data_IF_276874506784
#
_entry.id   IF_276874506784
#
_cell.length_a   1.000
_cell.length_b   1.000
_cell.length_c   1.000
_cell.angle_alpha   90.00
_cell.angle_beta   90.00
_cell.angle_gamma   90.00
#
_symmetry.space_group_name_H-M   'P 1'
#
loop_
_entity.id
_entity.type
_entity.pdbx_description
1 polymer ?
#
# COMPACT_ATOMS: atom_id res chain seq x y z
N UNK A 1 87.86 -6.39 14.75
CA UNK A 1 87.82 -7.56 15.81
C UNK A 1 86.32 -7.38 16.23
N UNK A 2 85.39 -8.00 15.71
CA UNK A 2 85.38 -9.36 15.70
C UNK A 2 83.46 -9.41 16.15
N UNK A 3 82.92 -10.21 15.31
CA UNK A 3 81.72 -11.12 15.93
C UNK A 3 80.52 -10.72 16.76
N UNK A 4 79.30 -11.08 16.71
CA UNK A 4 77.90 -11.80 16.23
C UNK A 4 77.05 -11.07 16.92
N UNK A 5 76.16 -11.45 16.02
CA UNK A 5 74.64 -11.86 16.01
C UNK A 5 73.76 -12.30 17.65
N UNK A 6 72.29 -11.76 17.49
CA UNK A 6 70.81 -12.26 17.74
C UNK A 6 70.20 -11.72 18.27
N UNK A 7 69.51 -11.63 17.08
CA UNK A 7 68.32 -12.42 16.72
C UNK A 7 67.14 -12.30 17.84
N UNK A 8 65.86 -11.52 17.74
CA UNK A 8 64.45 -11.86 18.43
C UNK A 8 63.35 -10.99 17.50
N UNK A 9 63.59 -11.95 16.17
CA UNK A 9 62.03 -11.29 15.77
C UNK A 9 60.97 -12.30 16.70
N UNK A 10 59.95 -10.67 17.52
CA UNK A 10 58.76 -10.94 18.08
C UNK A 10 57.82 -11.40 16.78
N UNK A 11 57.49 -12.44 16.21
CA UNK A 11 56.19 -12.61 15.33
C UNK A 11 55.25 -13.10 16.59
N UNK A 12 54.65 -12.04 17.07
CA UNK A 12 53.44 -11.94 17.44
C UNK A 12 51.77 -12.31 16.60
N UNK A 13 51.80 -13.64 16.23
CA UNK A 13 50.54 -13.87 15.44
C UNK A 13 49.58 -13.65 15.96
N UNK A 14 48.91 -12.60 14.99
CA UNK A 14 47.40 -12.23 15.71
C UNK A 14 47.01 -13.15 14.69
N UNK A 15 45.93 -13.83 15.52
CA UNK A 15 44.71 -14.47 15.82
C UNK A 15 43.82 -13.87 15.23
N UNK A 16 43.37 -13.91 13.74
CA UNK A 16 42.39 -13.00 13.53
C UNK A 16 40.84 -14.37 13.59
N UNK A 17 40.71 -14.18 14.26
CA UNK A 17 39.33 -14.63 14.77
C UNK A 17 38.12 -14.59 14.14
N UNK A 18 37.96 -15.15 12.73
CA UNK A 18 36.62 -14.67 11.91
C UNK A 18 35.62 -15.54 12.73
N UNK A 19 34.90 -14.88 13.13
CA UNK A 19 33.01 -15.01 13.84
C UNK A 19 32.48 -15.27 12.49
N UNK A 20 32.66 -17.02 12.23
CA UNK A 20 32.07 -16.90 10.86
C UNK A 20 29.98 -16.60 11.59
N UNK A 21 29.80 -15.38 11.71
CA UNK A 21 28.52 -15.48 12.01
C UNK A 21 27.47 -16.27 11.11
N UNK A 22 27.25 -17.53 11.23
CA UNK A 22 26.41 -18.39 10.85
C UNK A 22 24.69 -17.56 11.10
N UNK A 23 24.48 -16.70 10.36
CA UNK A 23 23.30 -15.75 10.07
C UNK A 23 22.62 -16.68 9.21
N UNK A 24 21.52 -17.77 10.68
CA UNK A 24 20.80 -18.65 10.31
C UNK A 24 19.54 -17.53 9.97
N UNK A 25 19.03 -17.73 8.38
CA UNK A 25 18.44 -16.92 7.70
C UNK A 25 16.92 -18.13 8.24
N UNK A 26 16.52 -17.50 9.58
CA UNK A 26 15.47 -18.19 9.72
C UNK A 26 14.64 -17.86 8.52
N UNK A 27 14.34 -19.70 7.51
CA UNK A 27 13.38 -19.42 6.67
C UNK A 27 12.16 -19.55 7.06
N UNK A 28 11.35 -17.81 7.46
CA UNK A 28 10.22 -18.02 7.91
C UNK A 28 9.10 -18.50 6.86
N UNK A 29 9.48 -19.65 7.05
CA UNK A 29 8.30 -20.74 6.45
C UNK A 29 7.04 -20.00 7.12
N UNK A 30 6.43 -18.67 6.10
CA UNK A 30 5.01 -18.40 6.13
C UNK A 30 3.82 -19.13 6.03
N UNK A 31 3.91 -19.89 6.92
CA UNK A 31 2.76 -20.60 6.62
C UNK A 31 1.77 -20.04 5.80
N UNK A 32 0.64 -20.31 5.05
CA UNK A 32 -0.12 -19.09 4.44
C UNK A 32 -1.40 -19.60 5.57
N UNK A 33 -1.75 -18.27 6.27
CA UNK A 33 -2.77 -18.13 6.84
C UNK A 33 -4.02 -18.71 7.03
N UNK A 34 -3.82 -19.15 7.97
CA UNK A 34 -5.39 -20.60 8.42
C UNK A 34 -6.36 -18.87 8.18
N UNK A 35 -7.50 -19.43 6.92
CA UNK A 35 -8.91 -18.96 7.08
C UNK A 35 -9.46 -18.80 8.44
N UNK A 36 -9.86 -17.29 8.97
CA UNK A 36 -10.14 -17.34 10.39
C UNK A 36 -11.81 -18.28 10.55
N UNK A 37 -11.95 -18.67 11.70
CA UNK A 37 -13.19 -19.05 11.81
C UNK A 37 -14.62 -18.12 11.99
N UNK A 38 -16.10 -19.31 11.48
CA UNK A 38 -17.32 -18.32 11.17
C UNK A 38 -16.93 -16.79 12.28
N UNK A 39 -17.02 -17.48 14.08
CA UNK A 39 -17.21 -16.59 14.80
C UNK A 39 -16.23 -15.17 15.07
N UNK A 40 -14.97 -15.59 14.59
CA UNK A 40 -14.20 -14.73 14.44
C UNK A 40 -14.64 -13.45 13.11
N UNK A 41 -15.01 -14.17 12.07
CA UNK A 41 -15.36 -13.27 10.86
C UNK A 41 -16.73 -11.79 11.31
N UNK A 42 -17.42 -12.76 12.10
CA UNK A 42 -18.56 -12.02 12.45
C UNK A 42 -18.85 -11.07 13.92
N UNK A 43 -17.65 -11.66 14.99
CA UNK A 43 -17.46 -10.69 15.88
C UNK A 43 -16.02 -9.89 16.14
N UNK A 44 -15.20 -10.22 15.91
CA UNK A 44 -13.90 -9.71 15.53
C UNK A 44 -13.71 -8.98 14.80
N UNK A 45 -12.37 -8.00 14.87
CA UNK A 45 -11.92 -7.03 14.26
C UNK A 45 -10.52 -8.47 13.41
N UNK A 46 -10.56 -8.69 12.25
CA UNK A 46 -9.54 -9.29 11.52
C UNK A 46 -8.63 -8.34 11.31
N UNK A 47 -7.12 -9.50 11.34
CA UNK A 47 -5.67 -8.78 11.30
C UNK A 47 -6.06 -8.23 9.83
N UNK A 48 -4.96 -7.63 8.76
CA UNK A 48 -4.96 -7.57 7.58
C UNK A 48 -4.51 -8.71 6.74
N UNK A 49 -3.62 -9.85 7.44
CA UNK A 49 -3.72 -11.13 7.08
C UNK A 49 -4.64 -11.72 6.59
N UNK A 50 -5.68 -11.90 7.80
CA UNK A 50 -6.92 -12.67 8.17
C UNK A 50 -7.97 -11.86 7.23
N UNK A 51 -8.31 -10.56 7.16
CA UNK A 51 -8.65 -10.30 5.95
C UNK A 51 -8.91 -10.40 4.60
N UNK A 52 -7.42 -10.38 4.34
CA UNK A 52 -6.74 -11.22 2.74
C UNK A 52 -7.35 -12.53 2.98
N UNK A 53 -7.03 -13.57 4.06
CA UNK A 53 -7.89 -15.10 3.99
C UNK A 53 -9.32 -14.94 3.19
N UNK A 54 -9.76 -13.60 3.80
CA UNK A 54 -11.57 -14.26 4.00
C UNK A 54 -12.25 -13.11 2.40
N UNK A 55 -11.35 -12.35 1.92
CA UNK A 55 -11.81 -11.25 0.79
C UNK A 55 -11.49 -12.15 -0.93
N UNK A 56 -13.02 -12.49 -1.21
CA UNK A 56 -13.38 -13.09 -2.50
C UNK A 56 -13.52 -11.99 -3.87
N UNK A 57 -13.62 -11.22 -3.50
CA UNK A 57 -14.31 -10.04 -4.46
C UNK A 57 -13.47 -8.46 -4.33
N UNK A 58 -12.97 -7.61 -5.22
CA UNK A 58 -12.61 -6.21 -5.30
C UNK A 58 -13.70 -5.59 -4.12
N UNK A 59 -15.13 -5.95 -4.63
CA UNK A 59 -16.20 -5.27 -3.87
C UNK A 59 -15.97 -5.69 -1.99
N UNK A 60 -15.50 -7.10 -1.89
CA UNK A 60 -15.23 -7.66 -0.42
C UNK A 60 -14.07 -6.38 -0.16
N UNK A 61 -12.69 -6.49 -0.41
CA UNK A 61 -11.68 -5.89 -0.27
C UNK A 61 -12.35 -4.16 -0.22
N UNK A 62 -12.99 -3.58 -0.90
CA UNK A 62 -13.15 -2.07 -0.24
C UNK A 62 -14.60 -2.06 0.86
N UNK A 63 -15.60 -2.96 0.89
CA UNK A 63 -16.23 -2.82 2.43
C UNK A 63 -15.38 -3.38 3.50
N UNK A 64 -14.55 -4.60 3.38
CA UNK A 64 -13.47 -4.66 4.24
C UNK A 64 -12.72 -3.20 4.79
N UNK A 65 -12.31 -2.63 4.17
CA UNK A 65 -11.85 -1.17 3.94
C UNK A 65 -12.53 -0.62 4.82
N UNK A 66 -13.77 0.13 4.02
CA UNK A 66 -14.51 1.01 5.07
C UNK A 66 -15.60 0.31 6.14
N UNK A 67 -15.20 -0.62 6.51
CA UNK A 67 -15.78 -0.86 8.34
C UNK A 67 -14.73 -1.67 9.06
N UNK A 68 -13.42 -0.80 8.49
CA UNK A 68 -12.22 -1.35 9.24
C UNK A 68 -11.58 -0.08 9.50
N UNK A 69 -11.38 1.02 8.87
CA UNK A 69 -10.85 2.21 8.97
C UNK A 69 -11.66 3.32 8.84
N UNK A 70 -11.08 4.17 9.55
CA UNK A 70 -11.43 5.62 9.66
C UNK A 70 -11.05 6.19 8.72
N UNK A 71 -11.42 7.31 7.98
CA UNK A 71 -11.16 8.20 7.44
C UNK A 71 -10.75 9.41 8.23
N UNK A 72 -9.08 9.67 8.23
CA UNK A 72 -8.73 11.10 8.48
C UNK A 72 -8.00 11.57 7.93
N UNK A 73 -8.17 13.03 7.78
CA UNK A 73 -7.28 13.47 7.23
C UNK A 73 -5.65 14.27 7.93
N UNK A 74 -4.70 13.58 7.35
CA UNK A 74 -3.39 14.28 7.21
C UNK A 74 -2.70 15.33 6.59
N UNK A 75 -2.31 15.98 7.36
CA UNK A 75 -1.79 17.40 6.77
C UNK A 75 -0.43 17.04 6.26
N UNK A 76 0.21 15.88 6.36
CA UNK A 76 1.54 15.33 5.48
C UNK A 76 1.12 14.36 4.55
N UNK A 77 1.64 14.31 3.36
CA UNK A 77 2.20 13.80 2.18
C UNK A 77 2.66 12.15 2.76
N UNK A 78 2.44 11.52 3.86
CA UNK A 78 3.03 10.18 4.73
C UNK A 78 2.40 8.96 3.92
N UNK A 79 2.48 8.02 3.07
CA UNK A 79 2.01 7.40 3.17
C UNK A 79 2.45 5.97 3.56
N UNK A 80 1.25 5.47 4.87
CA UNK A 80 1.30 4.30 5.66
C UNK A 80 1.78 3.01 4.57
N UNK A 81 1.92 1.68 5.11
CA UNK A 81 1.95 0.68 4.55
C UNK A 81 0.56 0.12 4.60
N UNK A 82 -0.67 -0.80 3.92
CA UNK A 82 -1.65 -1.37 4.12
C UNK A 82 -2.05 -1.70 5.63
N UNK A 83 -0.77 -2.61 6.20
CA UNK A 83 -0.79 -3.20 7.65
C UNK A 83 -0.62 -2.29 8.31
N UNK A 84 0.12 -0.80 8.61
CA UNK A 84 0.43 -0.05 9.35
C UNK A 84 -0.86 0.56 9.34
N UNK A 85 -1.75 1.26 8.22
CA UNK A 85 -3.20 1.36 8.15
C UNK A 85 -3.79 0.62 8.86
N UNK A 86 -4.04 -0.38 8.65
CA UNK A 86 -4.65 -1.47 8.98
C UNK A 86 -4.61 -1.50 10.52
N UNK A 87 -3.21 -1.60 11.11
CA UNK A 87 -3.07 -1.08 12.95
C UNK A 87 -3.78 -0.06 13.62
N UNK A 88 -3.00 1.42 12.61
CA UNK A 88 -3.24 2.48 13.43
C UNK A 88 -5.38 2.83 13.28
N UNK A 89 -6.47 2.02 12.25
CA UNK A 89 -6.93 1.54 11.83
C UNK A 89 -7.91 2.92 11.38
N UNK A 90 -7.30 3.63 10.82
CA UNK A 90 -7.51 4.78 10.02
C UNK A 90 -5.96 5.39 9.10
N UNK A 91 -6.85 6.22 8.01
CA UNK A 91 -5.81 7.11 7.44
C UNK A 91 -6.57 7.54 6.52
N UNK A 92 -6.21 9.01 5.55
CA UNK A 92 -6.17 9.34 4.27
C UNK A 92 -6.54 8.73 3.19
N UNK A 93 -7.16 9.63 1.87
CA UNK A 93 -7.30 8.69 0.72
C UNK A 93 -6.58 8.04 0.04
N UNK A 94 -5.39 8.36 -0.02
CA UNK A 94 -4.23 7.52 -0.09
C UNK A 94 -3.81 6.14 0.69
N UNK A 95 -4.45 5.99 1.85
CA UNK A 95 -3.75 4.86 2.64
C UNK A 95 -5.02 4.23 2.38
N UNK A 96 -6.02 4.58 2.95
CA UNK A 96 -7.46 3.75 2.06
C UNK A 96 -7.32 3.31 0.75
N UNK A 97 -6.88 3.93 -0.47
CA UNK A 97 -6.75 3.37 -1.20
C UNK A 97 -5.64 2.11 -1.19
N UNK A 98 -4.43 2.55 -0.68
CA UNK A 98 -3.25 1.47 -0.87
C UNK A 98 -3.70 0.11 -0.18
N UNK A 99 -4.92 0.09 1.21
CA UNK A 99 -5.31 -0.57 1.68
C UNK A 99 -6.37 -1.98 0.89
N UNK A 100 -7.27 -1.37 -0.08
CA UNK A 100 -7.68 -1.95 -1.02
C UNK A 100 -6.85 -2.23 -2.23
N UNK A 101 -6.04 -1.49 -2.72
CA UNK A 101 -5.32 -2.21 -4.12
C UNK A 101 -4.43 -3.39 -3.04
N UNK A 102 -4.27 -3.48 -2.13
CA UNK A 102 -2.81 -4.68 -1.06
C UNK A 102 -3.85 -5.77 -1.27
N UNK A 103 -5.19 -5.45 -0.88
CA UNK A 103 -6.42 -6.59 -0.49
C UNK A 103 -6.38 -7.36 -1.72
N UNK A 104 -6.75 -6.61 -2.74
CA UNK A 104 -6.77 -7.02 -4.49
C UNK A 104 -5.63 -8.15 -5.05
N UNK A 105 -4.49 -7.55 -5.07
CA UNK A 105 -3.39 -7.78 -5.22
C UNK A 105 -3.01 -9.44 -4.55
N UNK A 106 -2.86 -9.50 -3.68
CA UNK A 106 -2.96 -10.00 -2.32
C UNK A 106 -3.83 -11.96 -2.73
N UNK A 107 -4.80 -11.28 -3.41
CA UNK A 107 -6.04 -12.16 -4.02
C UNK A 107 -5.55 -12.37 -5.53
N UNK A 108 -4.62 -11.52 -6.24
CA UNK A 108 -4.64 -11.54 -8.00
C UNK A 108 -5.32 -10.68 -8.90
N UNK A 109 -5.99 -9.94 -7.89
CA UNK A 109 -7.02 -9.06 -9.18
C UNK A 109 -6.64 -7.59 -8.58
N UNK A 110 -6.65 -7.42 -10.19
CA UNK A 110 -5.53 -6.54 -11.16
C UNK A 110 -6.44 -5.21 -10.40
N UNK A 111 -5.41 -4.57 -9.87
CA UNK A 111 -5.39 -3.13 -8.86
C UNK A 111 -4.27 -2.19 -9.05
N UNK A 112 -5.06 -0.72 -9.16
CA UNK A 112 -3.90 0.18 -8.77
C UNK A 112 -4.36 1.58 -7.93
N UNK A 113 -3.52 2.48 -8.02
CA UNK A 113 -3.71 4.01 -7.25
C UNK A 113 -3.79 5.15 -8.52
N UNK A 114 -5.46 5.37 -8.25
CA UNK A 114 -5.40 6.70 -9.21
C UNK A 114 -5.54 7.90 -8.19
N UNK A 115 -4.77 8.77 -8.71
CA UNK A 115 -5.18 10.31 -8.30
C UNK A 115 -6.27 11.37 -9.13
N UNK A 116 -7.03 11.57 -8.77
CA UNK A 116 -7.76 12.59 -9.34
C UNK A 116 -7.70 13.93 -8.53
N UNK A 117 -7.23 14.96 -9.67
CA UNK A 117 -7.17 16.40 -9.31
C UNK A 117 -8.07 17.46 -10.12
N UNK A 118 -8.83 18.39 -9.94
CA UNK A 118 -9.60 19.53 -10.35
C UNK A 118 -8.36 20.34 -10.78
N UNK A 119 -8.76 21.24 -11.91
CA UNK A 119 -7.70 22.15 -12.47
C UNK A 119 -7.90 23.35 -11.62
N UNK A 120 -6.63 23.77 -11.09
CA UNK A 120 -6.84 25.09 -10.70
C UNK A 120 -7.25 24.69 -8.79
N UNK A 121 -7.49 23.61 -8.44
CA UNK A 121 -7.10 23.73 -6.87
C UNK A 121 -6.13 22.36 -6.41
N UNK A 122 -5.54 23.06 -5.27
CA UNK A 122 -4.32 22.07 -4.75
C UNK A 122 -4.64 21.10 -3.80
N UNK A 123 -6.34 20.51 -4.20
CA UNK A 123 -6.78 19.37 -3.62
C UNK A 123 -6.63 18.25 -4.39
N UNK A 124 -5.99 17.31 -3.87
CA UNK A 124 -6.28 15.92 -5.15
C UNK A 124 -7.30 14.78 -4.05
N UNK A 125 -7.42 13.66 -4.93
CA UNK A 125 -8.34 12.33 -4.31
C UNK A 125 -7.66 11.27 -4.64
N UNK A 126 -7.08 10.56 -3.76
CA UNK A 126 -6.72 9.12 -4.26
C UNK A 126 -7.93 8.11 -4.45
N UNK A 127 -7.46 7.11 -5.03
CA UNK A 127 -8.78 6.23 -5.15
C UNK A 127 -8.34 4.99 -5.65
N UNK A 128 -8.72 4.02 -4.98
CA UNK A 128 -8.22 2.43 -5.70
C UNK A 128 -8.74 2.43 -6.69
N UNK A 129 -8.47 1.65 -7.98
CA UNK A 129 -9.17 1.56 -9.09
C UNK A 129 -8.62 -0.19 -9.33
N UNK A 130 -9.66 -1.13 -10.64
CA UNK A 130 -9.10 -1.78 -11.17
C UNK A 130 -10.20 -2.35 -12.33
N UNK A 131 -9.58 -4.02 -12.59
CA UNK A 131 -10.66 -4.73 -13.39
C UNK A 131 -11.33 -5.65 -12.39
N UNK A 132 -12.70 -6.28 -12.00
CA UNK A 132 -13.16 -7.22 -12.08
C UNK A 132 -13.25 -8.69 -13.12
N UNK A 133 -13.30 -10.10 -12.40
CA UNK A 133 -13.22 -11.22 -13.63
C UNK A 133 -13.82 -10.93 -14.88
N UNK A 134 -14.79 -10.03 -15.09
CA UNK A 134 -15.80 -9.83 -16.20
C UNK A 134 -14.85 -8.85 -16.94
N UNK A 135 -13.98 -8.25 -16.76
CA UNK A 135 -12.84 -7.06 -17.19
C UNK A 135 -13.44 -5.75 -17.12
N UNK A 136 -14.75 -5.59 -15.93
CA UNK A 136 -15.64 -4.33 -15.98
C UNK A 136 -14.93 -3.27 -14.95
N UNK A 137 -14.67 -2.11 -15.31
CA UNK A 137 -13.73 -1.19 -14.74
C UNK A 137 -14.71 -0.78 -13.39
N UNK A 138 -13.51 -0.59 -12.40
CA UNK A 138 -14.52 -0.29 -10.99
C UNK A 138 -13.28 0.82 -9.98
N UNK A 139 -13.72 1.21 -9.43
CA UNK A 139 -13.06 2.21 -8.54
C UNK A 139 -13.79 2.36 -7.25
N UNK A 140 -12.60 2.70 -5.84
CA UNK A 140 -13.22 2.74 -4.53
C UNK A 140 -12.65 3.80 -3.91
N UNK A 141 -13.73 4.72 -3.62
CA UNK A 141 -13.19 6.22 -3.02
C UNK A 141 -13.60 5.90 -1.18
N UNK A 142 -12.83 5.99 -0.62
CA UNK A 142 -12.43 5.62 0.66
C UNK A 142 -13.72 4.61 1.52
N UNK A 143 -13.06 3.75 0.46
CA UNK A 143 -13.90 2.31 0.86
C UNK A 143 -15.11 1.45 0.38
N UNK A 144 -15.86 3.09 -0.78
CA UNK A 144 -16.82 3.02 -1.28
C UNK A 144 -16.60 2.12 -2.59
N UNK A 145 -16.91 0.91 -3.22
CA UNK A 145 -16.97 0.69 -4.15
C UNK A 145 -18.16 0.79 -5.46
N UNK A 146 -17.58 1.42 -6.52
CA UNK A 146 -18.34 1.34 -7.36
C UNK A 146 -18.12 1.18 -8.80
N UNK A 147 -18.78 0.36 -9.34
CA UNK A 147 -18.73 0.06 -11.01
C UNK A 147 -18.66 0.93 -12.04
N UNK A 148 -18.00 1.45 -12.96
CA UNK A 148 -17.84 2.81 -14.05
C UNK A 148 -17.61 2.25 -15.28
N UNK A 149 -18.00 2.82 -16.56
CA UNK A 149 -17.52 2.06 -17.84
C UNK A 149 -15.87 2.48 -18.57
N UNK A 150 -15.62 3.98 -17.92
CA UNK A 150 -14.60 4.12 -18.08
C UNK A 150 -13.85 5.28 -17.33
N UNK A 151 -12.58 5.82 -17.41
CA UNK A 151 -11.95 6.79 -16.70
C UNK A 151 -12.74 8.42 -16.81
N UNK A 152 -13.01 8.66 -17.65
CA UNK A 152 -14.46 9.23 -17.83
C UNK A 152 -15.05 9.06 -17.16
N UNK A 153 -15.82 8.56 -16.50
CA UNK A 153 -16.81 8.51 -15.82
C UNK A 153 -16.69 8.38 -14.49
N UNK A 154 -15.14 7.81 -14.57
CA UNK A 154 -14.93 8.14 -12.73
C UNK A 154 -14.29 8.94 -12.58
N UNK A 155 -13.87 9.95 -13.07
CA UNK A 155 -13.55 11.76 -13.35
C UNK A 155 -15.18 12.01 -12.77
N UNK A 156 -16.16 11.82 -13.69
CA UNK A 156 -17.25 12.65 -12.82
C UNK A 156 -18.01 12.50 -11.57
N UNK A 157 -17.85 10.57 -11.22
CA UNK A 157 -18.20 10.21 -9.79
C UNK A 157 -16.76 11.14 -9.14
N UNK A 158 -16.01 11.21 -9.45
CA UNK A 158 -14.88 11.63 -8.05
C UNK A 158 -15.30 13.30 -7.95
N UNK A 159 -15.63 13.74 -9.01
CA UNK A 159 -15.86 15.05 -9.46
C UNK A 159 -16.97 15.52 -8.55
N UNK A 160 -18.23 14.69 -8.17
CA UNK A 160 -18.91 15.06 -7.25
C UNK A 160 -19.21 14.78 -6.10
N UNK A 161 -18.26 13.92 -5.40
CA UNK A 161 -17.57 13.13 -4.59
C UNK A 161 -16.65 14.62 -3.79
N UNK A 162 -16.16 15.27 -4.52
CA UNK A 162 -15.03 15.95 -3.91
C UNK A 162 -15.83 17.65 -4.21
N UNK A 163 -16.92 17.55 -5.16
CA UNK A 163 -17.95 18.85 -5.31
C UNK A 163 -16.73 19.41 -5.97
N UNK A 164 -16.42 19.50 -7.28
CA UNK A 164 -15.27 20.35 -7.85
C UNK A 164 -16.39 20.34 -9.06
N UNK A 165 -17.40 21.20 -9.22
CA UNK A 165 -18.47 21.43 -9.66
C UNK A 165 -17.99 22.20 -11.07
N UNK A 166 -17.57 22.04 -12.70
CA UNK A 166 -17.63 23.29 -13.33
C UNK A 166 -15.72 23.00 -13.29
N UNK A 167 -15.33 22.06 -12.66
CA UNK A 167 -13.28 22.00 -13.27
C UNK A 167 -13.58 21.33 -13.99
N UNK A 168 -12.36 21.15 -14.78
CA UNK A 168 -11.81 19.91 -15.43
C UNK A 168 -11.24 19.08 -14.13
N UNK A 169 -10.72 17.87 -14.87
CA UNK A 169 -10.79 16.83 -13.62
C UNK A 169 -9.39 16.01 -14.51
N UNK A 170 -8.40 16.53 -14.19
CA UNK A 170 -7.12 15.42 -14.56
C UNK A 170 -7.11 14.16 -13.80
N UNK A 171 -6.05 13.17 -14.04
CA UNK A 171 -5.95 11.91 -12.82
C UNK A 171 -4.76 11.53 -13.67
N UNK A 172 -4.27 10.70 -12.90
CA UNK A 172 -2.92 9.85 -12.88
C UNK A 172 -2.54 9.02 -12.21
N UNK A 173 -1.73 7.84 -12.96
CA UNK A 173 -1.47 7.05 -11.99
C UNK A 173 -0.86 7.06 -10.63
N UNK A 174 -0.45 6.77 -10.00
CA UNK A 174 0.37 7.37 -8.52
C UNK A 174 1.48 7.65 -9.06
N UNK A 175 2.46 6.57 -9.87
CA UNK A 175 3.50 6.47 -10.14
C UNK A 175 3.93 7.34 -11.20
N UNK A 176 2.75 8.93 -11.67
CA UNK A 176 3.60 9.88 -12.46
C UNK A 176 2.60 10.50 -12.08
N UNK A 177 2.20 10.94 -10.82
CA UNK A 177 1.46 11.78 -10.17
C UNK A 177 2.01 13.25 -9.63
N UNK A 178 3.92 13.34 -9.61
CA UNK A 178 4.35 14.74 -9.78
C UNK A 178 4.33 15.48 -11.38
N UNK A 179 4.00 14.64 -12.33
CA UNK A 179 3.63 15.26 -13.03
C UNK A 179 2.12 15.96 -13.56
N UNK A 180 1.43 15.15 -12.96
CA UNK A 180 -0.15 15.46 -12.78
C UNK A 180 -0.28 16.53 -11.81
N UNK A 181 0.67 17.07 -10.80
CA UNK A 181 0.58 18.06 -9.96
C UNK A 181 1.27 19.37 -10.77
N UNK A 182 2.13 19.48 -11.59
CA UNK A 182 2.39 20.22 -12.13
C UNK A 182 1.49 20.74 -13.34
N UNK A 183 0.63 20.00 -13.80
CA UNK A 183 -0.40 20.56 -15.03
C UNK A 183 -1.16 20.77 -14.35
N UNK A 184 -1.63 20.56 -13.07
CA UNK A 184 -2.93 21.12 -11.98
C UNK A 184 -2.58 23.02 -11.59
N UNK A 185 -1.43 23.36 -12.27
CA UNK A 185 -0.96 24.10 -11.52
C UNK A 185 -1.15 25.76 -12.53
N UNK A 186 -0.60 25.04 -13.67
CA UNK A 186 -0.77 25.65 -14.99
C UNK A 186 -1.95 26.27 -15.62
#
# INVERSE_FOLDING_TARGET
>A
MGTRNTAAILLATIALLVTAEVTTAATETNSPATAPGFFKRLFCRLTFSETVAVVESPKEACAAVRRNLEYREDLGDNWASAEETWEKKGGDCEDLAKCVVELCERKGFKAWIEVFCAKGTPVAHAVAMGYDADGDLWLSSNGWFQKVKSISEAKEVIAREMRWKNKEVLNSRIENFRKLAAAATS
#
